data_IF_154118365246
#
_entry.id   IF_154118365246
#
_cell.length_a   1.000
_cell.length_b   1.000
_cell.length_c   1.000
_cell.angle_alpha   90.00
_cell.angle_beta   90.00
_cell.angle_gamma   90.00
#
_symmetry.space_group_name_H-M   'P 1'
#
loop_
_entity.id
_entity.type
_entity.pdbx_description
1 polymer ?
#
# COMPACT_ATOMS: atom_id res chain seq x y z
N UNK A 1 -3.44 6.06 8.65
CA UNK A 1 -3.72 6.79 7.99
C UNK A 1 -3.92 7.89 8.65
N UNK A 2 -3.86 9.27 7.83
CA UNK A 2 -4.48 10.98 8.82
C UNK A 2 -4.86 11.28 7.47
N UNK A 3 -6.08 12.31 7.60
CA UNK A 3 -5.99 13.36 6.51
C UNK A 3 -5.58 14.89 6.75
N UNK A 4 -4.90 15.11 6.14
CA UNK A 4 -4.04 16.63 6.69
C UNK A 4 -4.56 17.56 5.88
N UNK A 5 -4.95 19.15 6.62
CA UNK A 5 -5.46 19.73 6.02
C UNK A 5 -4.32 20.91 6.06
N UNK A 6 -3.75 22.06 4.95
CA UNK A 6 -2.69 22.74 5.10
C UNK A 6 -2.84 23.93 4.19
N UNK A 7 -1.75 24.64 3.77
CA UNK A 7 -1.79 25.94 2.98
C UNK A 7 -0.18 25.68 2.04
N UNK A 8 -0.14 25.92 0.72
CA UNK A 8 0.59 26.05 -0.09
C UNK A 8 1.96 27.52 -0.05
N UNK A 9 3.18 27.22 -0.02
CA UNK A 9 3.79 28.17 0.05
C UNK A 9 4.46 28.09 -1.34
N UNK A 10 5.09 28.94 -1.86
CA UNK A 10 4.13 30.28 -2.36
C UNK A 10 2.68 30.13 -3.15
N UNK A 11 2.80 28.89 -3.47
CA UNK A 11 1.07 28.72 -4.68
C UNK A 11 1.48 27.45 -4.93
N UNK A 12 0.42 26.87 -4.75
CA UNK A 12 0.11 25.52 -4.93
C UNK A 12 0.40 25.03 -6.41
N UNK A 13 0.30 26.06 -7.19
CA UNK A 13 0.75 25.76 -8.61
C UNK A 13 2.20 25.95 -9.20
N UNK A 14 3.23 26.02 -8.25
CA UNK A 14 4.35 26.63 -8.51
C UNK A 14 5.09 25.34 -8.44
N UNK A 15 6.10 24.75 -8.90
CA UNK A 15 7.07 23.64 -9.00
C UNK A 15 7.60 23.57 -7.63
N UNK A 16 7.91 23.15 -6.42
CA UNK A 16 8.64 23.19 -5.69
C UNK A 16 8.21 23.74 -4.28
N UNK A 17 6.49 24.65 -4.31
CA UNK A 17 5.93 24.38 -3.41
C UNK A 17 6.13 23.67 -1.87
N UNK A 18 6.51 24.51 -0.99
CA UNK A 18 6.30 23.99 0.25
C UNK A 18 4.48 23.77 1.17
N UNK A 19 4.13 22.46 1.84
CA UNK A 19 3.51 22.40 1.89
C UNK A 19 3.10 22.68 3.84
N UNK A 20 2.79 23.87 3.95
CA UNK A 20 2.59 23.73 5.89
C UNK A 20 1.29 23.02 6.14
N UNK A 21 1.44 21.83 6.78
CA UNK A 21 0.05 21.35 7.56
C UNK A 21 -0.27 21.97 8.54
N UNK A 22 -1.36 22.38 8.58
CA UNK A 22 -2.55 23.32 9.66
C UNK A 22 -3.10 22.13 11.00
N UNK A 23 -3.63 21.33 10.25
CA UNK A 23 -4.49 20.09 11.29
C UNK A 23 -4.61 19.05 10.42
N UNK A 24 -4.40 17.84 11.12
CA UNK A 24 -4.74 16.00 11.01
C UNK A 24 -5.32 15.50 11.84
N UNK A 25 -6.83 14.73 11.12
CA UNK A 25 -7.42 14.38 11.71
C UNK A 25 -7.26 12.92 11.22
N UNK A 26 -7.84 11.93 12.62
CA UNK A 26 -8.22 10.30 11.68
C UNK A 26 -9.21 10.19 10.75
N UNK A 27 -8.35 9.20 9.80
CA UNK A 27 -9.75 9.11 8.74
C UNK A 27 -11.13 8.43 9.10
N UNK A 28 -11.04 7.62 10.51
CA UNK A 28 -12.53 7.18 11.35
C UNK A 28 -13.06 8.15 11.50
N UNK A 29 -12.90 9.49 11.83
CA UNK A 29 -13.28 11.03 12.07
C UNK A 29 -13.81 11.86 11.30
N UNK A 30 -13.59 11.56 9.76
CA UNK A 30 -13.47 12.12 9.00
C UNK A 30 -14.16 12.02 8.01
N UNK A 31 -15.55 13.33 8.34
CA UNK A 31 -16.59 13.11 7.04
C UNK A 31 -16.19 14.60 6.32
N UNK A 32 -15.58 13.67 5.15
CA UNK A 32 -15.43 14.55 3.96
C UNK A 32 -16.43 15.39 3.67
N UNK A 33 -17.41 14.70 3.38
CA UNK A 33 -18.73 15.31 2.94
C UNK A 33 -18.85 16.92 4.05
N UNK A 34 -18.80 16.96 4.97
CA UNK A 34 -18.86 18.01 5.87
C UNK A 34 -17.80 19.15 5.61
N UNK A 35 -16.57 18.49 5.50
CA UNK A 35 -15.54 19.51 5.38
C UNK A 35 -15.55 19.99 4.13
N UNK A 36 -16.24 19.13 2.96
CA UNK A 36 -15.80 19.88 1.35
C UNK A 36 -17.45 21.22 1.54
N UNK A 37 -18.62 20.76 2.10
CA UNK A 37 -19.63 21.67 2.25
C UNK A 37 -19.15 23.05 3.58
N UNK A 38 -18.17 22.82 4.06
CA UNK A 38 -17.42 23.97 4.69
C UNK A 38 -16.56 24.93 3.66
N UNK A 39 -15.89 24.20 3.02
CA UNK A 39 -15.02 24.97 2.28
C UNK A 39 -15.44 25.47 1.28
N UNK A 40 -16.52 24.95 0.47
CA UNK A 40 -17.54 25.22 -0.66
C UNK A 40 -18.50 26.78 0.53
N UNK A 41 -19.56 26.53 1.31
CA UNK A 41 -19.95 27.87 2.22
C UNK A 41 -19.09 28.79 1.78
N UNK A 42 -17.91 29.01 2.23
CA UNK A 42 -16.77 29.52 1.82
C UNK A 42 -16.10 30.66 1.05
N UNK A 43 -16.74 30.00 -0.49
CA UNK A 43 -16.70 30.30 -1.27
C UNK A 43 -18.20 30.87 -2.12
N UNK A 44 -19.27 30.99 -1.23
CA UNK A 44 -20.77 31.01 -1.30
C UNK A 44 -21.42 30.05 -2.66
N UNK A 45 -20.80 28.75 -2.47
CA UNK A 45 -20.85 27.96 -3.67
C UNK A 45 -22.09 27.00 -2.97
N UNK A 46 -23.15 26.74 -3.18
CA UNK A 46 -23.60 25.72 -2.54
C UNK A 46 -23.36 23.90 -3.74
N UNK A 47 -22.56 23.36 -2.48
CA UNK A 47 -22.40 21.56 -3.39
C UNK A 47 -23.86 21.50 -4.29
N UNK A 48 -25.11 21.75 -3.62
CA UNK A 48 -26.54 21.90 -4.74
C UNK A 48 -26.52 22.22 -5.99
N UNK A 49 -25.73 23.16 -6.21
CA UNK A 49 -25.94 23.73 -8.01
C UNK A 49 -24.46 22.79 -8.44
N UNK A 50 -23.52 22.11 -7.79
CA UNK A 50 -22.48 21.41 -8.90
C UNK A 50 -23.22 19.86 -9.30
N UNK A 51 -23.82 19.20 -10.40
CA UNK A 51 -24.41 18.00 -10.46
C UNK A 51 -24.35 16.77 -9.60
N UNK A 52 -25.06 17.01 -8.51
CA UNK A 52 -24.80 16.60 -6.96
C UNK A 52 -24.39 15.02 -6.99
N UNK A 53 -25.71 14.01 -7.90
CA UNK A 53 -25.82 12.81 -7.29
C UNK A 53 -24.34 12.31 -7.89
N UNK A 54 -24.01 11.94 -8.80
CA UNK A 54 -22.81 11.32 -9.04
C UNK A 54 -21.33 12.11 -8.09
N UNK A 55 -21.30 13.15 -8.26
CA UNK A 55 -20.31 13.77 -6.86
C UNK A 55 -20.32 13.26 -5.63
N UNK A 56 -21.78 13.20 -4.62
CA UNK A 56 -21.83 12.64 -3.90
C UNK A 56 -21.44 11.42 -4.07
N UNK A 57 -21.98 10.57 -4.54
CA UNK A 57 -21.76 9.04 -4.65
C UNK A 57 -20.15 8.84 -4.69
N UNK A 58 -19.47 9.11 -5.80
CA UNK A 58 -17.88 9.21 -5.56
C UNK A 58 -17.66 9.41 -4.43
N UNK A 59 -17.57 10.56 -3.91
CA UNK A 59 -17.23 10.99 -2.51
C UNK A 59 -17.74 10.08 -1.58
N UNK A 60 -18.68 9.62 -1.19
CA UNK A 60 -19.48 8.84 -0.49
C UNK A 60 -18.27 7.24 -0.25
N UNK A 61 -17.63 6.97 -1.45
CA UNK A 61 -17.02 5.60 -1.86
C UNK A 61 -15.34 5.87 -0.88
N UNK A 62 -15.38 7.08 -1.18
CA UNK A 62 -13.99 7.48 -0.56
C UNK A 62 -13.44 7.14 0.61
N UNK A 63 -14.14 7.15 1.74
CA UNK A 63 -13.60 6.53 3.03
C UNK A 63 -13.36 5.01 2.95
N UNK A 64 -14.52 4.29 2.33
CA UNK A 64 -14.53 3.29 2.05
C UNK A 64 -13.56 2.17 1.59
N UNK A 65 -12.99 3.53 -0.11
CA UNK A 65 -11.83 3.16 -0.91
C UNK A 65 -10.06 3.11 0.37
N UNK A 66 -9.96 3.79 1.12
CA UNK A 66 -9.07 4.34 1.99
C UNK A 66 -8.87 3.16 3.36
N UNK A 67 -10.10 2.51 3.61
CA UNK A 67 -10.27 1.47 4.49
C UNK A 67 -9.75 0.29 3.49
N UNK A 68 -10.15 0.11 2.55
CA UNK A 68 -9.74 -1.28 2.28
C UNK A 68 -8.33 -1.24 2.15
N UNK A 69 -7.72 -0.12 1.18
CA UNK A 69 -6.50 0.45 1.48
C UNK A 69 -5.55 0.51 2.54
N UNK A 70 -5.75 1.01 3.67
CA UNK A 70 -5.61 0.61 5.06
C UNK A 70 -5.25 -0.82 5.49
N UNK A 71 -6.25 -1.46 5.08
CA UNK A 71 -6.31 -3.33 5.24
C UNK A 71 -4.96 -3.77 3.83
N UNK A 72 -4.81 -3.81 3.22
CA UNK A 72 -3.49 -3.91 3.05
C UNK A 72 -2.82 -3.07 2.67
N UNK A 73 -2.42 -2.69 3.21
CA UNK A 73 -1.07 -2.29 3.95
C UNK A 73 -0.67 -2.83 5.27
N UNK A 74 -1.29 -2.38 5.73
CA UNK A 74 -1.66 -3.34 7.21
C UNK A 74 -1.21 -4.64 7.13
N UNK A 75 -1.92 -5.62 6.06
CA UNK A 75 -1.41 -6.99 5.93
C UNK A 75 -0.05 -6.95 4.88
N UNK A 76 0.34 -6.15 4.23
CA UNK A 76 1.63 -6.01 3.68
C UNK A 76 2.91 -5.90 5.09
N UNK A 77 2.49 -4.85 6.07
CA UNK A 77 3.46 -4.76 7.38
C UNK A 77 3.64 -5.64 7.87
N UNK A 78 2.42 -6.06 8.32
CA UNK A 78 2.29 -7.60 9.16
C UNK A 78 3.29 -8.78 8.64
N UNK A 79 3.20 -9.06 6.89
CA UNK A 79 3.88 -9.92 6.06
C UNK A 79 4.95 -10.00 6.03
N UNK A 80 5.39 -8.16 6.14
CA UNK A 80 6.72 -8.04 6.28
C UNK A 80 7.88 -8.03 7.89
N UNK A 81 7.11 -7.89 8.71
CA UNK A 81 7.66 -7.90 10.22
C UNK A 81 7.93 -9.50 10.47
N UNK A 82 7.07 -10.30 10.17
CA UNK A 82 6.55 -11.88 10.24
C UNK A 82 7.99 -12.48 9.40
N UNK A 83 8.18 -11.66 7.99
CA UNK A 83 9.09 -12.60 7.09
C UNK A 83 10.45 -12.03 7.73
N UNK A 84 10.78 -11.16 8.51
CA UNK A 84 11.88 -10.27 9.44
C UNK A 84 12.05 -11.88 10.12
N UNK A 85 11.09 -11.92 11.37
CA UNK A 85 10.92 -12.94 12.69
C UNK A 85 11.08 -14.37 12.26
N UNK A 86 11.12 -14.88 10.64
CA UNK A 86 11.38 -15.86 10.16
C UNK A 86 12.69 -16.21 9.75
N UNK A 87 13.64 -14.96 8.99
CA UNK A 87 14.85 -14.76 8.73
C UNK A 87 15.50 -15.21 10.16
N UNK A 88 15.42 -14.76 11.02
CA UNK A 88 16.14 -14.24 12.78
C UNK A 88 15.86 -16.05 12.81
N UNK A 89 15.16 -16.56 12.98
CA UNK A 89 14.61 -18.16 13.33
C UNK A 89 15.78 -18.84 12.21
N UNK A 90 15.65 -18.74 11.10
CA UNK A 90 16.35 -19.15 10.37
C UNK A 90 17.94 -19.34 10.28
N UNK A 91 18.46 -18.16 11.07
CA UNK A 91 19.72 -18.23 11.35
C UNK A 91 20.67 -18.70 12.56
N UNK A 92 19.32 -19.18 13.76
CA UNK A 92 19.60 -19.98 14.61
C UNK A 92 19.93 -21.67 14.28
N UNK A 93 18.78 -22.26 13.30
CA UNK A 93 18.36 -23.18 13.10
C UNK A 93 18.04 -23.18 11.54
N UNK A 94 19.05 -23.61 10.25
CA UNK A 94 18.50 -23.67 8.85
C UNK A 94 17.51 -24.90 9.18
N UNK A 95 16.03 -24.67 8.62
CA UNK A 95 14.92 -25.99 8.48
C UNK A 95 14.18 -25.44 7.30
N UNK A 96 14.00 -26.24 6.75
CA UNK A 96 13.36 -26.23 4.97
C UNK A 96 11.79 -25.74 5.01
N UNK A 97 11.34 -26.49 6.47
CA UNK A 97 9.62 -25.97 6.70
C UNK A 97 9.69 -24.19 6.93
N UNK A 98 11.02 -23.79 7.96
CA UNK A 98 10.42 -22.31 8.04
C UNK A 98 11.02 -21.85 6.87
N UNK A 99 11.82 -21.73 5.92
CA UNK A 99 12.53 -21.34 5.04
C UNK A 99 11.38 -20.95 3.87
N UNK A 100 10.27 -22.12 3.43
CA UNK A 100 9.44 -22.40 2.65
C UNK A 100 8.27 -21.16 3.09
N UNK A 101 8.26 -21.38 4.40
CA UNK A 101 6.95 -20.57 4.96
C UNK A 101 7.20 -18.88 5.07
N UNK A 102 8.71 -18.76 5.15
CA UNK A 102 9.17 -17.43 4.72
C UNK A 102 8.94 -16.83 3.17
N UNK A 103 9.59 -17.85 2.17
CA UNK A 103 9.22 -17.78 1.25
C UNK A 103 7.43 -17.70 0.56
N UNK A 104 6.69 -18.38 1.21
CA UNK A 104 5.59 -17.76 1.14
C UNK A 104 5.31 -16.64 1.79
N UNK A 105 5.04 -16.00 2.90
CA UNK A 105 5.17 -15.22 3.49
C UNK A 105 5.60 -13.83 2.48
N UNK A 106 6.63 -13.60 2.22
CA UNK A 106 7.22 -12.55 1.14
C UNK A 106 6.64 -12.58 0.02
N UNK A 107 6.04 -13.80 -0.63
CA UNK A 107 5.37 -13.60 -2.07
C UNK A 107 3.71 -12.83 -1.91
N UNK A 108 3.26 -13.40 -0.63
CA UNK A 108 1.92 -13.09 -0.55
C UNK A 108 1.98 -11.58 -0.09
N UNK A 109 3.22 -10.84 0.81
CA UNK A 109 3.40 -9.45 1.20
C UNK A 109 3.53 -8.67 -0.35
N UNK A 110 4.51 -9.44 -0.93
CA UNK A 110 4.71 -8.47 -2.66
C UNK A 110 3.31 -8.39 -3.49
N UNK A 111 2.37 -9.77 -3.87
CA UNK A 111 1.41 -9.57 -4.25
C UNK A 111 0.14 -8.41 -3.94
N UNK A 112 -0.15 -8.33 -2.19
CA UNK A 112 -0.69 -7.54 -1.80
C UNK A 112 -0.61 -6.07 -1.27
N UNK A 113 0.87 -5.42 -1.82
CA UNK A 113 1.38 -4.49 -2.11
C UNK A 113 0.94 -4.03 -3.46
N UNK A 114 1.33 -4.98 -4.52
CA UNK A 114 1.33 -4.93 -6.03
C UNK A 114 0.03 -4.52 -6.27
N UNK A 115 -1.08 -5.38 -5.65
CA UNK A 115 -2.69 -4.72 -5.88
C UNK A 115 -2.68 -3.51 -5.00
N UNK A 116 -2.16 -3.03 -4.02
CA UNK A 116 -2.17 -1.62 -3.60
C UNK A 116 -1.77 -0.66 -4.16
N UNK A 117 -1.09 -0.77 -4.63
CA UNK A 117 -0.51 0.09 -5.67
C UNK A 117 -1.06 0.74 -6.76
N UNK A 118 -1.55 -0.83 -7.60
CA UNK A 118 -2.03 -0.95 -8.86
C UNK A 118 -3.45 0.10 -8.45
N UNK A 119 -3.66 -0.04 -7.82
CA UNK A 119 -5.13 -0.03 -6.89
C UNK A 119 -5.08 1.65 -6.98
N UNK A 120 -3.86 2.32 -6.59
CA UNK A 120 -3.94 3.71 -5.87
C UNK A 120 -3.69 4.35 -7.53
N UNK A 121 -2.75 3.99 -8.15
CA UNK A 121 -2.55 4.31 -9.05
C UNK A 121 -3.50 4.38 -10.44
N UNK A 122 -4.61 3.13 -10.67
CA UNK A 122 -5.69 3.34 -11.44
C UNK A 122 -6.78 3.95 -11.10
N UNK A 123 -6.88 3.82 -9.92
CA UNK A 123 -8.24 4.16 -9.32
C UNK A 123 -8.04 5.94 -8.95
N UNK A 124 -7.37 6.26 -7.77
CA UNK A 124 -7.29 7.35 -7.63
C UNK A 124 -6.24 8.25 -8.62
N UNK A 125 -5.50 8.01 -8.93
CA UNK A 125 -4.40 8.44 -10.26
C UNK A 125 -5.08 8.64 -11.36
N UNK A 126 -5.85 7.86 -11.64
CA UNK A 126 -6.69 7.86 -12.83
C UNK A 126 -7.92 8.70 -12.78
N UNK A 127 -9.23 7.33 -12.89
CA UNK A 127 -10.32 8.01 -12.69
C UNK A 127 -11.05 8.61 -11.82
N UNK A 128 -10.72 8.69 -10.23
CA UNK A 128 -10.75 9.96 -9.36
C UNK A 128 -10.10 10.96 -9.68
N UNK A 129 -8.96 11.44 -9.96
CA UNK A 129 -8.39 12.80 -10.17
C UNK A 129 -8.53 13.21 -11.01
N UNK A 130 -8.93 12.30 -12.67
CA UNK A 130 -9.21 13.12 -13.58
C UNK A 130 -10.95 13.49 -13.70
N UNK A 131 -12.01 12.63 -13.06
CA UNK A 131 -13.49 12.93 -12.64
C UNK A 131 -13.04 14.25 -11.78
N UNK A 132 -12.05 14.47 -10.73
CA UNK A 132 -12.36 15.20 -9.66
C UNK A 132 -11.69 16.42 -10.19
N UNK A 133 -10.29 16.02 -11.21
CA UNK A 133 -9.72 17.34 -11.98
C UNK A 133 -10.86 18.18 -12.72
N UNK A 134 -11.71 17.40 -13.33
CA UNK A 134 -13.01 17.60 -14.65
C UNK A 134 -13.27 18.70 -13.97
N UNK A 135 -14.50 18.40 -12.52
CA UNK A 135 -15.19 19.49 -11.59
C UNK A 135 -14.22 20.45 -11.23
N UNK A 136 -12.89 20.08 -10.79
CA UNK A 136 -12.03 21.05 -10.17
C UNK A 136 -11.94 22.24 -11.15
N UNK A 137 -12.10 22.29 -12.41
CA UNK A 137 -11.45 23.40 -13.26
C UNK A 137 -12.59 24.82 -13.01
N UNK A 138 -13.21 24.51 -12.62
CA UNK A 138 -14.33 25.20 -11.96
C UNK A 138 -14.45 26.43 -11.22
N UNK A 139 -14.08 25.71 -10.11
CA UNK A 139 -13.71 25.60 -8.53
C UNK A 139 -12.06 26.21 -8.32
N UNK A 140 -11.07 25.78 -9.06
CA UNK A 140 -10.10 26.43 -8.78
C UNK A 140 -9.03 24.80 -7.97
N UNK A 141 -10.01 23.61 -7.91
CA UNK A 141 -9.41 22.58 -7.21
C UNK A 141 -8.47 21.75 -8.09
N UNK A 142 -7.65 21.14 -7.53
CA UNK A 142 -7.00 19.80 -8.19
C UNK A 142 -6.75 18.98 -7.35
N UNK A 143 -6.95 17.63 -7.48
CA UNK A 143 -6.56 16.31 -7.32
C UNK A 143 -5.27 15.77 -7.73
N UNK A 144 -4.31 15.15 -7.39
CA UNK A 144 -3.16 14.51 -7.59
C UNK A 144 -2.37 13.87 -6.49
N UNK A 145 -2.36 12.23 -7.03
CA UNK A 145 -1.46 11.58 -6.62
C UNK A 145 -0.30 11.98 -5.83
N UNK A 146 0.53 11.47 -4.35
CA UNK A 146 1.90 11.84 -4.12
C UNK A 146 2.92 10.78 -4.92
N UNK A 147 3.59 11.02 -6.01
CA UNK A 147 4.16 10.20 -6.58
C UNK A 147 5.57 9.73 -5.31
N UNK A 148 5.93 10.40 -4.90
CA UNK A 148 6.95 9.66 -3.56
C UNK A 148 6.58 8.89 -3.01
N UNK A 149 5.00 8.95 -2.26
CA UNK A 149 4.76 7.58 -1.66
C UNK A 149 4.67 6.26 -2.57
N UNK A 150 3.99 6.69 -3.65
CA UNK A 150 3.92 5.89 -4.96
C UNK A 150 5.20 5.06 -5.00
N UNK A 151 6.16 5.95 -5.45
CA UNK A 151 7.37 5.13 -5.57
C UNK A 151 8.32 4.15 -4.29
N UNK A 152 7.65 4.89 -3.54
CA UNK A 152 8.70 4.33 -2.06
C UNK A 152 7.83 2.85 -1.97
N UNK A 153 5.99 2.68 -1.91
CA UNK A 153 6.13 1.24 -2.18
C UNK A 153 5.67 0.47 -3.09
N UNK A 154 6.27 0.75 -4.54
CA UNK A 154 6.62 0.41 -5.30
C UNK A 154 7.93 -0.57 -5.25
N UNK A 155 9.00 0.07 -4.65
CA UNK A 155 10.24 -0.53 -4.06
C UNK A 155 10.09 -1.16 -2.85
N UNK A 156 9.26 -0.86 -2.05
CA UNK A 156 8.99 -2.17 -1.39
C UNK A 156 8.34 -3.20 -1.98
N UNK A 157 7.82 -3.46 -2.66
CA UNK A 157 7.11 -4.20 -3.25
C UNK A 157 8.03 -5.02 -4.20
N UNK A 158 8.99 -4.74 -5.19
CA UNK A 158 10.30 -5.40 -5.53
C UNK A 158 10.94 -5.90 -4.80
N UNK A 159 11.50 -5.24 -3.52
CA UNK A 159 12.28 -5.86 -2.75
C UNK A 159 11.43 -6.85 -2.24
N UNK A 160 10.26 -6.88 -1.88
CA UNK A 160 9.84 -8.22 -1.23
C UNK A 160 9.70 -9.68 -2.30
N UNK A 161 9.66 -8.90 -3.50
CA UNK A 161 9.52 -10.39 -4.59
C UNK A 161 10.66 -10.79 -4.39
N UNK A 162 11.88 -10.01 -4.77
CA UNK A 162 13.32 -10.23 -5.00
C UNK A 162 13.45 -11.19 -4.18
N UNK A 163 13.11 -10.74 -2.25
CA UNK A 163 13.17 -12.19 -1.23
C UNK A 163 12.67 -12.97 -1.61
N UNK A 164 11.37 -13.37 -1.94
CA UNK A 164 10.81 -14.05 -1.87
C UNK A 164 11.46 -15.27 -2.85
N UNK A 165 12.12 -14.49 -4.17
CA UNK A 165 12.80 -15.56 -5.21
C UNK A 165 14.07 -16.10 -4.33
N UNK A 166 14.55 -15.16 -3.55
CA UNK A 166 16.09 -15.55 -2.91
C UNK A 166 15.33 -16.83 -1.74
N UNK A 167 14.57 -16.76 -1.17
CA UNK A 167 14.11 -17.90 -0.38
C UNK A 167 13.86 -19.12 -0.73
N UNK A 168 12.71 -18.92 -2.04
CA UNK A 168 12.50 -20.19 -2.61
C UNK A 168 13.47 -21.02 -3.53
N UNK A 169 14.81 -20.26 -3.72
CA UNK A 169 15.83 -20.19 -4.23
C UNK A 169 16.73 -20.98 -2.80
N UNK A 170 16.41 -20.41 -1.70
CA UNK A 170 17.86 -21.52 -0.96
C UNK A 170 16.87 -22.55 -0.30
N UNK A 171 15.43 -22.51 -0.51
CA UNK A 171 14.40 -23.87 0.12
C UNK A 171 14.62 -24.88 -0.76
N UNK A 172 14.36 -24.64 -1.80
CA UNK A 172 15.09 -26.10 -2.94
C UNK A 172 16.47 -26.52 -3.22
N UNK A 173 17.53 -25.26 -2.73
CA UNK A 173 18.87 -25.90 -2.34
C UNK A 173 18.86 -26.77 -1.12
N UNK A 174 18.19 -26.36 -0.22
CA UNK A 174 17.99 -27.07 1.20
C UNK A 174 17.48 -28.23 1.03
N UNK A 175 16.08 -28.70 0.30
CA UNK A 175 15.67 -29.81 -0.19
C UNK A 175 16.42 -31.02 -0.75
N UNK A 176 17.39 -29.84 -1.93
CA UNK A 176 18.41 -31.11 -2.77
C UNK A 176 19.48 -31.67 -1.73
N UNK A 177 19.85 -30.84 -0.76
CA UNK A 177 21.33 -31.33 0.12
C UNK A 177 20.54 -32.01 0.79
N UNK A 178 19.20 -32.55 1.51
CA UNK A 178 18.56 -33.50 2.14
C UNK A 178 18.47 -34.58 1.58
N UNK A 179 17.94 -34.18 0.18
CA UNK A 179 17.78 -35.56 -0.62
C UNK A 179 18.84 -36.23 -1.14
N UNK A 180 19.68 -35.76 -0.87
CA UNK A 180 20.83 -36.38 -1.28
C UNK A 180 21.83 -37.47 -0.13
N UNK A 181 21.40 -36.71 1.20
CA UNK A 181 21.78 -37.25 2.32
C UNK A 181 20.83 -38.97 2.75
N UNK A 182 19.37 -38.37 2.47
CA UNK A 182 18.77 -39.29 3.15
C UNK A 182 18.51 -41.02 2.41
N UNK A 183 19.43 -41.13 1.30
CA UNK A 183 19.45 -42.53 1.03
C UNK A 183 20.46 -42.99 1.02
N UNK A 184 21.83 -42.34 2.05
CA UNK A 184 22.56 -42.37 2.20
C UNK A 184 22.17 -43.34 4.05
N UNK A 185 21.73 -42.52 4.89
CA UNK A 185 21.40 -42.81 5.86
C UNK A 185 20.85 -43.83 6.12
N UNK A 186 19.76 -44.25 4.93
CA UNK A 186 18.56 -45.47 4.76
C UNK A 186 19.86 -46.68 4.76
N UNK A 187 20.84 -46.17 3.71
CA UNK A 187 21.78 -47.64 3.88
C UNK A 187 22.67 -47.91 5.31
N UNK A 188 23.23 -47.27 5.65
CA UNK A 188 23.70 -47.24 7.05
C UNK A 188 22.57 -47.89 8.40
N UNK A 189 21.59 -47.85 8.06
CA UNK A 189 20.45 -48.05 8.65
C UNK A 189 20.05 -49.68 8.41
N UNK A 190 20.31 -49.70 7.28
CA UNK A 190 19.74 -51.39 7.17
C UNK A 190 21.20 -52.42 6.81
N UNK A 191 22.36 -52.07 7.37
CA UNK A 191 22.91 -52.85 7.35
C UNK A 191 23.93 -53.53 9.13
N UNK A 192 23.11 -52.41 10.21
CA UNK A 192 22.95 -53.14 11.32
C UNK A 192 21.57 -54.33 12.21
#
# INVERSE_FOLDING_TARGET
MDICKGTFTPNATIAGAGYHVTSCTKLSDFNISALLDHELDALHLTLARLNTADLQNELDRIPSLFQGLKCLYISAVVASGLSLLLCIALSFRPCVVVSWANAVVTLIGSVVLLIGNTFIVVVVGGDLADKANSFGKHIGFSVSVGQKFVAITWTASAMMAVMGGYWTYKSRHLVREIRKVVPQVQRWGADF
#
